data_IF_687933592414
#
_entry.id   IF_687933592414
#
_cell.length_a   1.000
_cell.length_b   1.000
_cell.length_c   1.000
_cell.angle_alpha   90.00
_cell.angle_beta   90.00
_cell.angle_gamma   90.00
#
_symmetry.space_group_name_H-M   'P 1'
#
loop_
_entity.id
_entity.type
_entity.pdbx_description
1 polymer ?
#
# COMPACT_ATOMS: atom_id res chain seq x y z
N UNK A 1 5.33 9.18 0.88
CA UNK A 1 4.82 8.00 0.80
C UNK A 1 3.54 8.05 -0.24
N UNK A 2 2.79 8.84 -0.06
CA UNK A 2 1.17 9.07 -0.79
C UNK A 2 2.03 10.08 -1.96
N UNK A 3 2.89 10.42 -2.47
CA UNK A 3 3.26 11.19 -3.03
C UNK A 3 3.11 10.52 -5.05
N UNK A 4 2.75 11.04 -6.01
CA UNK A 4 2.38 11.22 -7.11
C UNK A 4 3.12 11.69 -7.90
N UNK A 5 3.56 11.17 -9.32
CA UNK A 5 3.63 11.84 -10.60
C UNK A 5 2.59 12.70 -11.41
N UNK A 6 3.03 13.33 -12.34
CA UNK A 6 2.39 14.63 -12.98
C UNK A 6 1.05 13.45 -13.96
N UNK A 7 1.50 12.21 -13.69
CA UNK A 7 0.74 11.15 -14.51
C UNK A 7 -0.08 10.43 -13.66
N UNK A 8 -0.07 10.60 -12.84
CA UNK A 8 -1.11 9.86 -11.19
C UNK A 8 0.03 8.63 -11.16
N UNK A 9 1.68 8.35 -11.48
CA UNK A 9 1.91 7.36 -11.01
C UNK A 9 2.45 7.13 -9.59
N UNK A 10 2.37 6.18 -8.57
CA UNK A 10 3.06 6.31 -7.56
C UNK A 10 4.65 6.60 -7.77
N UNK A 11 5.43 7.30 -6.96
CA UNK A 11 6.69 7.92 -7.33
C UNK A 11 7.45 6.60 -5.87
N UNK A 12 8.60 6.64 -6.41
CA UNK A 12 9.53 5.28 -6.15
C UNK A 12 10.08 6.02 -4.16
N UNK A 13 10.35 5.60 -3.56
CA UNK A 13 10.86 5.57 -1.96
C UNK A 13 11.12 4.89 -1.39
N UNK A 14 12.60 5.10 -0.64
CA UNK A 14 12.37 4.17 0.08
C UNK A 14 12.27 3.99 2.00
N UNK A 15 11.78 2.70 2.56
CA UNK A 15 11.42 2.94 4.06
C UNK A 15 12.25 1.73 4.97
N UNK A 16 12.57 2.15 6.13
CA UNK A 16 12.79 1.42 6.76
C UNK A 16 11.62 0.78 7.91
N UNK A 17 11.54 -0.35 7.83
CA UNK A 17 10.02 -1.36 8.44
C UNK A 17 10.71 -2.16 9.37
N UNK A 18 9.75 -2.16 10.77
CA UNK A 18 9.99 -3.00 11.74
C UNK A 18 8.98 -4.51 11.70
N UNK A 19 9.23 -5.16 11.26
CA UNK A 19 8.36 -6.62 11.52
C UNK A 19 7.42 -6.68 12.56
N UNK A 20 5.83 -7.20 12.24
CA UNK A 20 5.16 -7.15 13.37
C UNK A 20 5.65 -8.25 14.26
N UNK A 21 6.42 -8.18 15.64
CA UNK A 21 6.67 -9.56 16.43
C UNK A 21 5.12 -9.74 16.90
N UNK A 22 4.70 -11.47 16.86
CA UNK A 22 3.11 -11.77 17.12
C UNK A 22 3.12 -11.90 18.44
N UNK A 23 3.92 -11.98 19.22
CA UNK A 23 3.81 -12.60 21.00
C UNK A 23 3.65 -11.26 21.70
N UNK A 24 4.44 -9.83 20.84
CA UNK A 24 4.53 -8.55 22.13
C UNK A 24 3.97 -7.81 21.54
N UNK A 25 3.52 -7.87 20.08
CA UNK A 25 2.62 -6.50 19.05
C UNK A 25 3.32 -5.46 18.83
N UNK A 26 4.61 -5.69 18.84
CA UNK A 26 5.63 -4.60 18.80
C UNK A 26 6.72 -5.10 17.56
N UNK A 27 7.83 -3.81 17.12
CA UNK A 27 8.10 -3.99 16.03
C UNK A 27 9.58 -5.01 16.29
N UNK A 28 10.05 -6.15 15.24
CA UNK A 28 10.52 -7.69 15.52
C UNK A 28 12.05 -6.46 14.79
N UNK A 29 12.37 -7.55 13.87
CA UNK A 29 13.37 -7.79 13.04
C UNK A 29 13.62 -6.14 11.89
N UNK A 30 14.27 -5.16 11.93
CA UNK A 30 14.52 -4.20 11.02
C UNK A 30 14.14 -4.29 9.38
N UNK A 31 13.72 -4.27 8.84
CA UNK A 31 13.06 -4.47 6.89
C UNK A 31 13.26 -3.34 5.81
N UNK A 32 14.77 -3.76 5.35
CA UNK A 32 15.16 -1.95 4.47
C UNK A 32 14.28 -2.76 3.02
N UNK A 33 13.78 -1.81 2.65
CA UNK A 33 13.13 -1.80 1.32
C UNK A 33 13.71 -0.55 0.33
N UNK A 34 14.10 -0.93 -0.28
CA UNK A 34 14.66 0.19 -1.57
C UNK A 34 14.18 0.15 -2.86
N UNK A 35 14.00 1.96 -3.17
CA UNK A 35 13.19 1.86 -4.56
C UNK A 35 12.07 0.95 -4.62
N UNK A 36 11.02 1.13 -3.50
CA UNK A 36 9.76 0.91 -3.67
C UNK A 36 8.69 1.35 -4.43
N UNK A 37 7.64 1.14 -4.91
CA UNK A 37 6.41 1.91 -5.19
C UNK A 37 5.19 1.97 -4.35
N UNK A 38 4.41 2.87 -3.94
CA UNK A 38 2.97 2.06 -3.33
C UNK A 38 2.34 1.56 -4.47
N UNK A 39 1.92 0.11 -4.19
CA UNK A 39 0.84 -0.35 -4.65
C UNK A 39 -0.49 0.59 -5.33
N UNK A 40 -0.53 1.47 -6.34
CA UNK A 40 -1.68 1.57 -6.88
C UNK A 40 -2.15 0.49 -7.99
N UNK A 41 -3.87 0.69 -7.38
CA UNK A 41 -4.77 0.25 -8.73
C UNK A 41 -4.73 0.47 -9.71
N UNK A 42 -4.30 -0.15 -10.49
CA UNK A 42 -4.60 0.28 -12.23
C UNK A 42 -5.73 0.84 -12.17
N UNK A 43 -5.86 1.61 -12.84
CA UNK A 43 -7.51 1.91 -13.41
C UNK A 43 -7.67 1.13 -14.42
N UNK A 44 -8.30 0.15 -14.50
CA UNK A 44 -8.66 -0.67 -15.33
C UNK A 44 -9.65 -0.25 -16.31
N UNK A 45 -9.26 -0.02 -17.65
CA UNK A 45 -9.85 0.65 -18.56
C UNK A 45 -10.86 0.00 -18.50
N UNK A 46 -12.72 0.67 -18.28
CA UNK A 46 -13.73 0.15 -18.66
C UNK A 46 -14.00 -0.54 -19.57
N UNK A 47 -13.54 -1.84 -20.29
CA UNK A 47 -14.15 -2.61 -21.46
C UNK A 47 -15.07 -2.59 -21.71
N UNK A 48 -15.90 -2.96 -22.84
CA UNK A 48 -17.15 -2.90 -23.08
C UNK A 48 -18.04 -3.92 -22.20
N UNK A 49 -17.28 -4.83 -21.93
CA UNK A 49 -17.90 -6.04 -21.26
C UNK A 49 -17.42 -5.79 -19.66
N UNK A 50 -16.67 -4.97 -18.92
CA UNK A 50 -16.57 -4.35 -17.98
C UNK A 50 -18.04 -3.12 -17.22
N UNK A 51 -18.34 -2.94 -18.61
CA UNK A 51 -19.22 -1.62 -18.40
C UNK A 51 -20.60 -2.38 -18.41
N UNK A 52 -21.01 -3.91 -19.15
CA UNK A 52 -22.32 -4.54 -19.65
C UNK A 52 -22.10 -5.10 -17.91
N UNK A 53 -21.15 -5.77 -17.63
CA UNK A 53 -21.02 -6.64 -16.20
C UNK A 53 -21.57 -5.80 -14.91
N UNK A 54 -20.92 -4.17 -15.08
CA UNK A 54 -21.19 -3.27 -14.05
C UNK A 54 -22.78 -3.15 -13.63
N UNK A 55 -22.93 -2.59 -14.76
CA UNK A 55 -24.84 -2.19 -14.95
C UNK A 55 -25.76 -3.37 -14.78
N UNK A 56 -25.33 -5.05 -15.20
CA UNK A 56 -25.86 -5.83 -14.47
C UNK A 56 -26.28 -6.36 -13.26
N UNK A 57 -25.19 -5.76 -12.55
CA UNK A 57 -24.54 -6.39 -10.98
C UNK A 57 -25.67 -5.24 -10.29
N UNK A 58 -26.51 -6.31 -9.53
CA UNK A 58 -26.94 -5.93 -8.26
C UNK A 58 -25.93 -4.58 -7.45
N UNK A 59 -26.19 -3.49 -7.01
CA UNK A 59 -25.49 -2.78 -6.39
C UNK A 59 -25.48 -3.48 -5.00
N UNK A 60 -24.64 -4.18 -4.84
CA UNK A 60 -23.80 -4.52 -3.46
C UNK A 60 -23.29 -3.25 -2.88
N UNK A 61 -23.65 -3.24 -1.80
CA UNK A 61 -23.43 -2.19 -0.37
C UNK A 61 -21.91 -2.24 -0.53
N UNK A 62 -21.02 -1.15 -0.92
CA UNK A 62 -19.63 -0.80 -0.81
C UNK A 62 -19.14 -1.32 1.11
N UNK A 63 -18.50 -2.81 1.04
CA UNK A 63 -18.09 -3.42 2.43
C UNK A 63 -17.12 -1.75 2.92
N UNK A 64 -17.76 -0.89 3.81
CA UNK A 64 -16.62 -0.51 4.65
C UNK A 64 -15.05 -1.06 4.68
N UNK A 65 -13.88 -0.45 3.62
CA UNK A 65 -12.83 -0.99 3.58
C UNK A 65 -11.72 -0.90 5.19
N UNK A 66 -12.18 0.02 6.08
CA UNK A 66 -11.75 0.55 7.38
C UNK A 66 -10.35 0.76 7.24
N UNK A 67 -9.99 1.47 6.11
CA UNK A 67 -8.64 1.71 5.99
C UNK A 67 -7.60 2.76 7.40
N UNK A 68 -8.78 3.32 8.10
CA UNK A 68 -8.04 3.81 9.11
C UNK A 68 -7.99 2.84 10.21
N UNK A 69 -8.56 1.62 10.40
CA UNK A 69 -8.00 0.57 10.97
C UNK A 69 -7.30 -0.01 10.90
N UNK A 70 -6.99 -0.19 9.91
CA UNK A 70 -6.26 -1.20 8.68
C UNK A 70 -5.31 -0.33 8.54
N UNK A 71 -4.55 0.00 9.83
CA UNK A 71 -2.94 0.78 9.47
C UNK A 71 -1.65 0.13 8.78
N UNK A 72 -2.26 -0.29 7.52
CA UNK A 72 -0.94 -0.69 6.60
C UNK A 72 -1.03 -0.05 5.02
N UNK A 73 -0.42 -0.96 4.58
CA UNK A 73 0.00 -0.36 3.09
C UNK A 73 0.59 -1.55 2.17
N UNK A 74 0.09 -2.07 0.98
CA UNK A 74 0.91 -2.47 0.07
C UNK A 74 2.21 -1.84 -0.59
N UNK A 75 2.92 -2.38 -0.17
CA UNK A 75 4.34 -1.58 -1.61
C UNK A 75 4.44 -2.72 -2.18
N UNK A 76 5.20 -2.27 -3.43
CA UNK A 76 5.70 -3.52 -4.86
C UNK A 76 7.07 -2.87 -4.86
N UNK A 77 7.95 -4.09 -4.46
CA UNK A 77 9.31 -4.32 -4.30
C UNK A 77 10.11 -3.99 -5.78
N UNK A 78 11.54 -3.89 -6.26
CA UNK A 78 11.49 -3.82 -7.63
C UNK A 78 11.77 -4.95 -8.37
N UNK A 79 11.40 -6.02 -7.53
CA UNK A 79 10.78 -7.25 -8.53
C UNK A 79 9.82 -7.89 -8.88
N UNK A 80 9.17 -6.58 -8.53
CA UNK A 80 7.55 -6.73 -8.52
C UNK A 80 6.38 -7.49 -7.49
N UNK A 81 7.33 -7.75 -6.65
CA UNK A 81 6.89 -8.67 -5.52
C UNK A 81 6.00 -7.52 -4.38
N UNK A 82 4.55 -8.00 -3.70
CA UNK A 82 3.91 -6.99 -3.64
C UNK A 82 3.95 -7.51 -1.64
N UNK A 83 4.55 -6.99 -1.35
CA UNK A 83 4.79 -6.29 0.43
C UNK A 83 3.44 -6.23 1.19
N UNK A 84 3.15 -6.35 2.42
CA UNK A 84 1.85 -5.49 3.07
C UNK A 84 3.16 -5.23 4.29
N UNK A 85 3.37 -4.46 4.49
CA UNK A 85 3.70 -3.35 5.89
C UNK A 85 2.60 -2.45 6.86
N UNK A 86 2.89 -2.38 7.93
CA UNK A 86 2.22 -1.49 9.12
C UNK A 86 2.41 -0.33 8.92
N UNK A 87 1.93 0.73 9.20
CA UNK A 87 2.34 1.92 9.15
C UNK A 87 2.73 2.06 10.02
N UNK A 88 2.36 2.08 11.73
CA UNK A 88 3.27 2.23 12.90
C UNK A 88 4.29 1.63 13.00
N UNK A 89 4.71 0.77 12.09
CA UNK A 89 6.45 0.06 11.98
C UNK A 89 7.03 0.73 11.48
N UNK A 90 6.44 1.29 10.67
CA UNK A 90 7.72 2.37 9.98
C UNK A 90 8.59 3.58 10.73
N UNK A 91 9.79 3.16 10.89
CA UNK A 91 11.19 3.85 11.10
C UNK A 91 11.48 5.35 10.59
N UNK A 92 11.93 4.88 9.05
CA UNK A 92 12.86 5.74 8.49
C UNK A 92 11.29 5.86 6.89
N UNK A 93 11.38 6.90 6.32
CA UNK A 93 11.07 6.96 4.72
C UNK A 93 12.12 7.88 3.98
N UNK A 94 12.66 7.55 3.29
CA UNK A 94 13.26 8.64 1.94
C UNK A 94 14.51 9.23 3.46
N UNK A 95 15.29 7.85 4.16
CA UNK A 95 16.12 7.98 5.36
C UNK A 95 15.93 9.61 5.99
N UNK A 96 14.33 9.88 6.19
CA UNK A 96 13.83 11.08 6.99
C UNK A 96 13.23 9.99 7.76
N UNK A 97 13.34 10.45 9.36
CA UNK A 97 12.73 9.63 10.79
C UNK A 97 10.80 9.84 10.64
N UNK A 98 10.54 8.99 10.96
CA UNK A 98 9.17 9.06 10.64
C UNK A 98 8.58 8.81 12.25
N UNK A 99 8.05 10.13 12.75
CA UNK A 99 7.49 10.14 14.16
C UNK A 99 6.56 9.71 14.21
N UNK A 100 5.82 8.96 15.96
CA UNK A 100 5.02 7.95 15.68
C UNK A 100 3.72 8.71 15.95
#
# INVERSE_FOLDING_TARGET
MNQKDKRGNSVPFDADVYSLNKNSKKGGVLKIYRNVKLLAWEKQERTLRGQIKAASTEVRSKRNPNHFNNRTRNIELANGEIKKIHLRLIDSINAKKVLP
#
